data_IF_910262164817
#
_entry.id   IF_910262164817
#
_cell.length_a   1.000
_cell.length_b   1.000
_cell.length_c   1.000
_cell.angle_alpha   90.00
_cell.angle_beta   90.00
_cell.angle_gamma   90.00
#
_symmetry.space_group_name_H-M   'P 1'
#
loop_
_entity.id
_entity.type
_entity.pdbx_description
1 polymer ?
#
# COMPACT_ATOMS: atom_id res chain seq x y z
N UNK A 1 7.39 6.44 39.17
CA UNK A 1 8.20 6.53 38.08
C UNK A 1 7.35 5.20 36.91
N UNK A 2 7.69 5.36 36.03
CA UNK A 2 6.57 4.89 34.58
C UNK A 2 8.46 3.91 34.18
N UNK A 3 7.37 3.08 33.76
CA UNK A 3 8.25 1.68 32.95
C UNK A 3 8.75 2.93 31.24
N UNK A 4 10.30 2.57 30.99
CA UNK A 4 10.54 3.22 29.31
C UNK A 4 9.49 2.38 28.52
N UNK A 5 8.66 2.65 27.23
CA UNK A 5 8.08 1.77 26.29
C UNK A 5 8.86 1.22 26.11
N UNK A 6 8.04 0.36 25.60
CA UNK A 6 8.25 -1.24 24.92
C UNK A 6 9.23 -0.82 23.66
N UNK A 7 10.60 -1.64 23.39
CA UNK A 7 10.91 -1.60 22.00
C UNK A 7 10.08 -2.78 20.96
N UNK A 8 9.85 -2.57 19.98
CA UNK A 8 9.31 -3.45 18.95
C UNK A 8 10.43 -3.28 17.81
N UNK A 9 11.15 -4.08 17.15
CA UNK A 9 11.39 -4.42 16.08
C UNK A 9 10.89 -4.91 14.77
N UNK A 10 10.43 -3.95 14.19
CA UNK A 10 9.53 -4.24 12.58
C UNK A 10 10.24 -5.60 11.74
N UNK A 11 9.49 -6.09 11.10
CA UNK A 11 10.03 -7.02 10.27
C UNK A 11 9.17 -6.49 8.86
N UNK A 12 9.93 -6.90 7.75
CA UNK A 12 9.23 -6.82 6.30
C UNK A 12 8.20 -8.50 5.99
N UNK A 13 6.53 -7.96 6.00
CA UNK A 13 5.77 -8.86 5.93
C UNK A 13 5.49 -9.71 4.75
N UNK A 14 5.85 -8.25 3.81
CA UNK A 14 5.49 -8.37 2.22
C UNK A 14 6.06 -7.33 1.63
N UNK A 15 6.24 -7.40 0.18
CA UNK A 15 6.83 -6.56 -0.74
C UNK A 15 5.62 -6.70 -1.90
N UNK A 16 5.70 -5.48 -2.19
CA UNK A 16 4.93 -5.40 -3.84
C UNK A 16 5.73 -5.64 -4.67
N UNK A 17 5.76 -6.88 -5.42
CA UNK A 17 6.47 -7.09 -6.55
C UNK A 17 6.50 -6.09 -7.93
N UNK A 18 8.05 -5.86 -7.81
CA UNK A 18 8.36 -5.27 -9.12
C UNK A 18 7.51 -5.24 -10.46
N UNK A 19 6.71 -6.62 -11.11
CA UNK A 19 5.83 -6.19 -11.84
C UNK A 19 4.77 -5.24 -11.54
N UNK A 20 4.43 -5.02 -10.61
CA UNK A 20 3.29 -3.73 -10.04
C UNK A 20 3.45 -2.87 -10.14
N UNK A 21 5.14 -2.47 -10.07
CA UNK A 21 5.57 -0.66 -9.89
C UNK A 21 5.44 -0.11 -11.38
N UNK A 22 4.79 0.67 -11.29
CA UNK A 22 4.07 1.81 -11.85
C UNK A 22 5.46 3.03 -12.32
N UNK A 23 5.95 3.41 -13.17
CA UNK A 23 6.98 3.75 -13.82
C UNK A 23 7.00 4.74 -14.85
N UNK A 24 7.42 5.50 -15.28
CA UNK A 24 6.91 6.60 -16.54
C UNK A 24 5.78 7.36 -16.64
N UNK A 25 5.03 7.00 -15.30
CA UNK A 25 3.53 7.58 -15.52
C UNK A 25 3.11 8.67 -14.29
N UNK A 26 2.26 9.50 -14.26
CA UNK A 26 1.95 11.10 -13.88
C UNK A 26 0.45 10.87 -13.31
N UNK A 27 0.21 10.72 -11.82
CA UNK A 27 -1.18 11.07 -11.69
C UNK A 27 -1.53 12.30 -11.07
N UNK A 28 -2.76 12.49 -10.68
CA UNK A 28 -2.98 13.74 -10.12
C UNK A 28 -2.64 14.36 -9.19
N UNK A 29 -2.70 12.82 -7.90
CA UNK A 29 -2.33 12.99 -6.77
C UNK A 29 -0.85 12.43 -6.68
N UNK A 30 -0.04 12.56 -7.34
CA UNK A 30 1.11 12.30 -7.35
C UNK A 30 1.70 14.14 -7.42
N UNK A 31 1.21 13.98 -8.56
CA UNK A 31 1.53 15.72 -8.76
C UNK A 31 1.13 16.97 -7.55
N UNK A 32 -0.18 17.01 -7.15
CA UNK A 32 -0.45 17.40 -6.30
C UNK A 32 0.51 16.87 -4.56
N UNK A 33 0.18 16.19 -4.18
CA UNK A 33 0.61 15.54 -2.82
C UNK A 33 2.60 15.28 -2.91
N UNK A 34 3.19 14.59 -3.69
CA UNK A 34 4.63 14.23 -4.20
C UNK A 34 5.66 15.45 -4.80
N UNK A 35 4.47 16.50 -5.58
CA UNK A 35 5.69 17.54 -6.11
C UNK A 35 5.60 17.11 -7.34
N UNK A 36 5.17 15.79 -7.70
CA UNK A 36 5.58 15.10 -9.31
C UNK A 36 6.93 14.16 -8.65
N UNK A 37 7.05 14.00 -7.61
CA UNK A 37 8.37 12.83 -7.31
C UNK A 37 7.52 11.51 -8.03
N UNK A 38 8.56 10.40 -8.17
CA UNK A 38 8.26 9.43 -8.51
C UNK A 38 7.77 8.31 -7.66
N UNK A 39 6.36 7.91 -7.79
CA UNK A 39 5.76 7.09 -7.06
C UNK A 39 4.86 5.62 -7.34
N UNK A 40 6.47 4.77 -7.93
CA UNK A 40 5.78 3.42 -8.04
C UNK A 40 4.67 2.62 -7.76
N UNK A 41 4.67 2.65 -6.55
CA UNK A 41 3.79 2.15 -5.05
C UNK A 41 3.57 3.25 -4.62
N UNK A 42 2.35 3.48 -3.46
CA UNK A 42 2.18 4.22 -2.38
C UNK A 42 0.56 3.95 -1.60
N UNK A 43 1.01 3.19 -0.81
CA UNK A 43 0.43 2.16 0.08
C UNK A 43 -0.62 2.98 1.37
N UNK A 44 -2.11 2.68 1.36
CA UNK A 44 -2.62 3.31 2.10
C UNK A 44 -3.59 2.17 2.99
N UNK A 45 -4.04 3.36 3.94
CA UNK A 45 -5.59 2.32 4.39
C UNK A 45 -5.71 0.91 4.56
N UNK A 46 -4.56 0.22 5.51
CA UNK A 46 -4.47 -1.20 5.49
C UNK A 46 -6.04 -1.48 6.27
N UNK A 47 -6.42 -2.42 6.06
CA UNK A 47 -7.20 -3.40 6.78
C UNK A 47 -7.24 -4.72 6.80
N UNK A 48 -7.61 -5.47 8.11
CA UNK A 48 -7.14 -7.29 7.51
C UNK A 48 -8.84 -7.85 7.28
N UNK A 49 -9.18 -8.59 6.61
CA UNK A 49 -9.71 -9.45 6.40
C UNK A 49 -10.04 -10.21 7.64
N UNK A 50 -11.29 -11.14 8.01
CA UNK A 50 -12.00 -12.27 9.01
C UNK A 50 -10.85 -13.10 8.57
N UNK A 51 -10.38 -13.70 7.32
CA UNK A 51 -9.53 -15.03 6.97
C UNK A 51 -8.12 -14.65 6.82
N UNK A 52 -7.32 -13.37 7.30
CA UNK A 52 -6.49 -13.04 7.76
C UNK A 52 -5.49 -11.98 6.45
N UNK A 53 -6.06 -12.12 5.43
CA UNK A 53 -5.65 -10.94 4.32
C UNK A 53 -5.47 -9.37 4.65
N UNK A 54 -4.67 -8.87 4.16
CA UNK A 54 -4.56 -7.62 4.52
C UNK A 54 -4.78 -7.19 2.74
N UNK A 55 -6.03 -6.18 3.19
CA UNK A 55 -6.06 -5.37 1.91
C UNK A 55 -5.53 -3.84 2.37
N UNK A 56 -5.09 -3.05 0.95
CA UNK A 56 -4.13 -1.98 1.11
C UNK A 56 -4.57 -1.06 -0.52
N UNK A 57 -4.71 0.08 -0.40
CA UNK A 57 -5.05 0.63 -1.38
C UNK A 57 -3.69 1.75 -2.00
N UNK A 58 -3.72 2.01 -3.05
CA UNK A 58 -2.66 2.21 -3.94
C UNK A 58 -2.92 3.65 -4.68
N UNK A 59 -3.04 4.68 -4.00
CA UNK A 59 -3.59 5.55 -3.90
C UNK A 59 -2.92 6.48 -5.00
N UNK A 60 -2.02 6.61 -5.69
CA UNK A 60 -2.01 6.94 -7.20
C UNK A 60 -2.48 6.11 -8.07
N UNK A 61 -2.38 5.20 -8.07
CA UNK A 61 -2.69 5.00 -9.56
C UNK A 61 -3.88 3.59 -9.42
N UNK A 62 -4.68 3.65 -8.37
CA UNK A 62 -6.18 3.41 -8.14
C UNK A 62 -6.54 2.17 -8.31
N UNK A 63 -5.68 1.48 -7.16
CA UNK A 63 -5.43 -0.05 -7.04
C UNK A 63 -5.70 -0.57 -6.01
N UNK A 64 -6.02 -1.79 -5.81
CA UNK A 64 -6.11 -2.21 -4.39
C UNK A 64 -5.62 -3.20 -4.26
N UNK A 65 -4.43 -3.56 -2.97
CA UNK A 65 -3.84 -5.02 -3.32
C UNK A 65 -4.25 -5.81 -2.13
N UNK A 66 -4.17 -7.15 -2.66
CA UNK A 66 -4.56 -7.86 -1.14
C UNK A 66 -3.61 -8.83 -1.26
N UNK A 67 -3.33 -9.14 0.36
CA UNK A 67 -1.82 -9.72 0.73
C UNK A 67 -2.45 -11.08 1.61
N UNK A 68 -1.83 -12.10 1.42
CA UNK A 68 -2.55 -13.15 1.84
C UNK A 68 -1.75 -13.31 3.22
N UNK A 69 -1.98 -13.79 4.20
CA UNK A 69 -0.86 -14.53 5.29
C UNK A 69 -0.20 -14.67 5.25
N UNK A 70 0.63 -15.45 4.20
CA UNK A 70 2.18 -15.74 3.61
C UNK A 70 2.84 -14.77 3.15
N UNK A 71 2.22 -13.33 2.60
CA UNK A 71 2.82 -12.48 2.51
C UNK A 71 2.61 -12.44 0.60
N UNK A 72 1.95 -13.40 -0.22
CA UNK A 72 1.64 -13.11 -1.20
C UNK A 72 0.75 -12.20 -1.72
N UNK A 73 1.26 -11.52 -2.87
CA UNK A 73 0.46 -9.86 -3.12
C UNK A 73 -0.66 -10.13 -4.48
N UNK A 74 -1.56 -10.11 -4.35
CA UNK A 74 -2.57 -10.18 -5.88
C UNK A 74 -3.08 -8.78 -5.93
N UNK A 75 -3.31 -8.36 -7.30
CA UNK A 75 -3.73 -7.00 -7.03
C UNK A 75 -5.62 -7.63 -7.43
N UNK A 76 -5.93 -6.94 -6.64
CA UNK A 76 -7.32 -7.14 -6.28
C UNK A 76 -8.48 -6.35 -7.30
N UNK A 77 -8.44 -5.32 -7.43
CA UNK A 77 -8.93 -4.31 -8.03
C UNK A 77 -8.49 -2.75 -8.78
N UNK A 78 -8.91 -2.94 -9.86
CA UNK A 78 -8.25 -1.40 -10.56
C UNK A 78 -9.22 -0.73 -11.04
N UNK A 79 -9.17 0.96 -10.56
CA UNK A 79 -10.34 1.85 -10.69
C UNK A 79 -9.77 2.63 -11.14
N UNK A 80 -10.59 3.71 -11.88
CA UNK A 80 -10.36 5.45 -12.13
C UNK A 80 -10.80 5.91 -10.60
N UNK A 81 -9.57 6.87 -10.25
CA UNK A 81 -9.97 7.73 -8.71
C UNK A 81 -8.53 7.52 -8.46
N UNK A 82 -8.64 7.59 -6.78
CA UNK A 82 -7.77 7.85 -6.05
C UNK A 82 -8.11 7.57 -4.49
N UNK A 83 -8.33 6.36 -4.46
CA UNK A 83 -9.04 5.61 -3.04
C UNK A 83 -7.94 6.05 -2.16
N UNK A 84 -8.50 6.12 -0.90
CA UNK A 84 -7.80 6.60 0.39
C UNK A 84 -8.90 5.81 1.42
N UNK A 85 -8.78 4.50 1.48
CA UNK A 85 -8.74 3.63 2.75
C UNK A 85 -10.12 2.96 1.92
N UNK A 86 -10.15 1.66 3.06
CA UNK A 86 -11.40 0.67 2.95
C UNK A 86 -12.38 0.45 3.87
#
# INVERSE_FOLDING_TARGET
MFAPPERLQAEVFARIPPRFHVTGRSSRWAQVQLHGAPAPVFLEGPSFDRDGYLWVVDIPWGRIFRIDPQGGVELAAEYDGEPNGL
#
